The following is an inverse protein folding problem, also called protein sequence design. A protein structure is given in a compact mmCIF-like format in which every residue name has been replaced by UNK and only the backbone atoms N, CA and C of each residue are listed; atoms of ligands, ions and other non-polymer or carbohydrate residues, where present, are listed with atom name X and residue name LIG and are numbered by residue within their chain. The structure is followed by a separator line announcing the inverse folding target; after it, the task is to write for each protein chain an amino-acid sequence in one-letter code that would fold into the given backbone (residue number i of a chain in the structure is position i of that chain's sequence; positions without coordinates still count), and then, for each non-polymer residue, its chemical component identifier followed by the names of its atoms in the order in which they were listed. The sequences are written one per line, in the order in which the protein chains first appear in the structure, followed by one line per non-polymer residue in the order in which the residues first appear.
data_IF_159210410669
#
_entry.id   IF_159210410669
#
_cell.length_a   1.000
_cell.length_b   1.000
_cell.length_c   1.000
_cell.angle_alpha   90.00
_cell.angle_beta   90.00
_cell.angle_gamma   90.00
#
_symmetry.space_group_name_H-M   'P 1'
#
loop_
_entity.id
_entity.type
_entity.pdbx_description
1 polymer ?
#
# COMPACT_ATOMS: atom_id res chain seq x y z
N UNK A 1 11.03 -3.04 -26.72
CA UNK A 1 9.67 -3.23 -26.09
C UNK A 1 9.10 -2.44 -25.86
N UNK A 2 7.43 -2.95 -26.18
CA UNK A 2 6.07 -2.10 -25.94
C UNK A 2 5.90 -1.30 -24.82
N UNK A 3 6.15 -0.13 -24.41
CA UNK A 3 5.85 0.64 -23.10
C UNK A 3 4.45 0.60 -22.61
N UNK A 4 4.31 0.64 -21.51
CA UNK A 4 3.06 0.75 -20.26
C UNK A 4 2.91 1.93 -19.76
N UNK A 5 2.01 2.98 -19.94
CA UNK A 5 1.61 3.99 -19.32
C UNK A 5 1.17 3.90 -18.03
N UNK A 6 1.51 3.46 -17.23
CA UNK A 6 0.84 2.93 -16.01
C UNK A 6 0.88 4.78 -14.42
N UNK A 7 -0.14 3.93 -13.70
CA UNK A 7 -0.14 4.91 -12.19
C UNK A 7 -0.70 3.76 -10.96
N UNK A 8 0.36 4.23 -10.25
CA UNK A 8 0.16 3.71 -8.94
C UNK A 8 -0.48 4.48 -8.17
N UNK A 9 -1.63 3.97 -7.55
CA UNK A 9 -2.41 4.61 -6.88
C UNK A 9 -1.88 4.54 -5.17
N UNK A 10 -2.46 5.46 -4.44
CA UNK A 10 -1.70 5.62 -3.36
C UNK A 10 -2.40 6.71 -2.38
N UNK A 11 -2.08 6.71 -1.12
CA UNK A 11 -2.86 7.89 0.03
C UNK A 11 -2.22 8.74 0.03
N UNK A 12 -2.72 10.02 -0.18
CA UNK A 12 -2.62 11.25 0.10
C UNK A 12 -1.52 11.50 1.04
N UNK A 13 -0.45 12.10 0.54
CA UNK A 13 0.63 12.43 1.35
C UNK A 13 1.75 11.23 1.40
N UNK A 14 1.38 9.78 1.22
CA UNK A 14 2.59 9.04 0.20
C UNK A 14 3.26 8.96 -0.88
N UNK A 15 2.99 10.02 -2.05
CA UNK A 15 3.21 9.96 -3.27
C UNK A 15 4.62 10.37 -3.44
N UNK A 16 5.56 10.68 -2.39
CA UNK A 16 6.45 11.17 -2.81
C UNK A 16 7.17 9.74 -2.85
N UNK A 17 7.02 8.98 -1.26
CA UNK A 17 7.60 7.91 -0.77
C UNK A 17 7.45 6.84 -1.59
N UNK A 18 6.24 6.58 -2.83
CA UNK A 18 5.40 5.61 -3.74
C UNK A 18 6.83 6.24 -4.71
N UNK A 19 7.08 7.23 -5.23
CA UNK A 19 7.92 7.60 -6.63
C UNK A 19 9.19 7.49 -6.05
N UNK A 20 9.51 7.58 -5.23
CA UNK A 20 11.45 6.69 -4.74
C UNK A 20 11.11 5.79 -4.62
N UNK A 21 9.96 4.98 -4.27
CA UNK A 21 10.25 3.06 -3.89
C UNK A 21 10.26 2.79 -5.62
N UNK A 22 9.54 3.79 -6.35
CA UNK A 22 9.02 3.03 -7.80
C UNK A 22 10.73 3.14 -8.57
N UNK A 23 11.70 4.27 -8.37
CA UNK A 23 12.69 4.74 -8.80
C UNK A 23 13.66 3.55 -8.70
N UNK A 24 13.65 2.73 -7.53
CA UNK A 24 14.69 1.72 -7.29
C UNK A 24 13.91 0.34 -7.92
N UNK A 25 12.96 0.28 -8.96
CA UNK A 25 12.14 -1.14 -9.54
C UNK A 25 12.33 -0.60 -10.80
N UNK A 26 13.56 0.34 -11.55
CA UNK A 26 14.01 0.16 -12.66
C UNK A 26 12.76 0.73 -13.42
N UNK A 27 11.66 1.79 -13.38
CA UNK A 27 10.78 2.01 -13.61
C UNK A 27 10.94 3.49 -14.93
N UNK A 28 10.40 3.99 -15.67
CA UNK A 28 10.89 5.43 -16.44
C UNK A 28 9.58 6.71 -16.21
N UNK A 29 9.94 7.70 -16.73
CA UNK A 29 8.67 8.51 -16.62
C UNK A 29 8.34 8.74 -15.10
N UNK A 30 9.12 8.73 -13.96
CA UNK A 30 8.18 8.72 -12.55
C UNK A 30 7.89 10.37 -12.40
N UNK A 31 6.56 10.82 -12.52
CA UNK A 31 6.14 11.90 -12.27
C UNK A 31 4.48 11.83 -11.27
N UNK A 32 5.36 12.77 -9.97
CA UNK A 32 4.22 12.37 -8.92
C UNK A 32 2.48 13.02 -9.71
N UNK A 33 1.67 12.73 -9.09
CA UNK A 33 0.52 13.26 -9.25
C UNK A 33 -0.82 13.32 -7.86
N UNK A 34 -1.70 13.93 -7.98
CA UNK A 34 -2.59 13.96 -6.91
C UNK A 34 -3.52 12.72 -6.43
N UNK A 35 -2.85 11.92 -5.32
CA UNK A 35 -3.45 10.76 -5.05
C UNK A 35 -2.69 9.60 -5.59
N UNK A 36 -1.30 9.86 -6.63
CA UNK A 36 -0.54 8.82 -7.01
C UNK A 36 0.49 8.95 -7.72
N UNK A 37 1.22 8.04 -8.38
CA UNK A 37 2.25 8.42 -9.16
C UNK A 37 1.97 7.80 -10.68
N UNK A 38 2.56 8.30 -11.72
CA UNK A 38 2.57 8.27 -12.85
C UNK A 38 4.26 7.59 -13.69
N UNK A 39 4.15 6.29 -13.86
CA UNK A 39 5.04 6.22 -14.58
C UNK A 39 5.05 5.42 -15.82
N UNK A 40 6.15 4.84 -16.35
CA UNK A 40 6.29 3.89 -17.99
C UNK A 40 6.98 2.91 -17.79
N UNK A 41 6.73 1.48 -17.83
CA UNK A 41 7.40 0.03 -17.74
C UNK A 41 6.66 -0.55 -19.17
N UNK A 42 7.98 -1.67 -19.27
CA UNK A 42 7.49 -2.73 -20.27
C UNK A 42 6.35 -3.62 -18.76
N UNK A 43 5.83 -4.80 -19.74
CA UNK A 43 5.40 -5.75 -19.25
C UNK A 43 6.14 -6.59 -17.67
N UNK A 44 6.93 -6.73 -18.24
CA UNK A 44 8.47 -7.44 -16.52
C UNK A 44 8.42 -6.57 -15.67
N UNK A 45 8.77 -5.22 -15.71
CA UNK A 45 8.29 -4.37 -15.06
C UNK A 45 7.17 -4.37 -14.09
N UNK A 46 5.94 -4.22 -14.92
CA UNK A 46 4.50 -4.31 -14.52
C UNK A 46 4.40 -5.24 -13.28
N UNK A 47 4.77 -6.61 -13.54
CA UNK A 47 5.00 -7.61 -13.14
C UNK A 47 5.92 -7.06 -11.55
N UNK A 48 7.24 -6.94 -11.88
CA UNK A 48 8.30 -6.81 -10.88
C UNK A 48 7.04 -5.51 -9.55
N UNK A 49 6.57 -4.09 -10.37
CA UNK A 49 6.20 -3.86 -9.36
C UNK A 49 4.86 -4.03 -8.66
N UNK A 50 4.36 -4.77 -9.38
CA UNK A 50 3.22 -5.32 -8.35
C UNK A 50 3.67 -6.27 -7.35
N UNK A 51 4.35 -7.16 -7.54
CA UNK A 51 5.10 -8.01 -6.75
C UNK A 51 6.02 -7.19 -5.40
N UNK A 52 6.59 -6.22 -5.93
CA UNK A 52 7.80 -5.38 -5.24
C UNK A 52 7.46 -4.74 -3.90
N UNK A 53 6.30 -2.87 -4.98
CA UNK A 53 6.33 -2.36 -4.20
C UNK A 53 5.22 -2.33 -2.57
N UNK A 54 5.80 -2.06 -1.91
CA UNK A 54 5.04 -1.66 -0.54
C UNK A 54 4.39 -0.63 -0.26
N UNK A 55 4.02 0.56 -0.87
CA UNK A 55 3.47 1.58 -0.53
C UNK A 55 2.30 2.10 -1.19
N UNK A 56 2.26 1.56 -2.49
CA UNK A 56 1.20 2.07 -3.08
C UNK A 56 -0.28 0.87 -3.14
N UNK A 57 -1.57 1.11 -3.41
CA UNK A 57 -2.57 0.41 -3.16
C UNK A 57 -2.92 -0.48 -4.15
N UNK A 58 -2.53 0.13 -5.15
CA UNK A 58 -3.12 -0.38 -7.10
C UNK A 58 -2.03 0.32 -7.67
N UNK A 59 -2.36 -0.74 -8.25
CA UNK A 59 -1.49 -0.51 -9.84
C UNK A 59 -1.95 -0.48 -11.09
N UNK A 60 -2.06 0.26 -11.70
CA UNK A 60 -2.83 0.84 -12.59
C UNK A 60 -2.21 0.41 -14.56
N UNK A 61 -2.52 -0.01 -15.16
CA UNK A 61 -1.94 0.31 -16.53
C UNK A 61 -3.45 1.69 -17.42
N UNK A 62 -2.73 2.31 -17.66
CA UNK A 62 -3.75 3.71 -18.51
C UNK A 62 -3.86 3.23 -20.05
N UNK A 63 -4.99 2.88 -20.65
CA UNK A 63 -5.41 2.08 -21.84
C UNK A 63 -5.48 3.52 -22.73
N UNK A 64 -6.32 4.61 -22.12
CA UNK A 64 -6.25 5.48 -22.75
C UNK A 64 -6.44 6.86 -21.79
N UNK A 65 -6.53 8.09 -22.58
CA UNK A 65 -6.75 9.52 -21.94
C UNK A 65 -7.41 10.42 -23.22
N UNK A 66 -8.05 10.95 -23.21
CA UNK A 66 -8.96 11.86 -24.09
C UNK A 66 -9.84 13.21 -23.34
N UNK A 67 -9.98 14.11 -23.96
CA UNK A 67 -11.02 15.14 -23.86
C UNK A 67 -12.83 14.20 -24.32
N UNK A 68 -13.63 14.33 -23.26
CA UNK A 68 -15.04 13.64 -23.88
C UNK A 68 -15.67 15.13 -23.26
N UNK A 69 -16.94 14.78 -23.96
CA UNK A 69 -18.36 15.89 -23.43
C UNK A 69 -19.58 15.41 -23.57
N UNK A 70 -19.56 14.23 -24.22
CA UNK A 70 -21.12 13.52 -24.14
C UNK A 70 -20.63 11.98 -24.03
N UNK A 71 -21.84 11.15 -23.71
CA UNK A 71 -21.66 10.05 -23.85
C UNK A 71 -21.44 9.18 -24.81
N UNK A 72 -22.17 9.55 -25.91
CA UNK A 72 -21.83 8.72 -27.66
C UNK A 72 -20.32 8.59 -27.71
N UNK A 73 -20.05 10.16 -27.37
CA UNK A 73 -17.79 9.82 -27.64
C UNK A 73 -17.42 9.54 -26.76
N UNK A 74 -17.69 9.16 -25.49
CA UNK A 74 -17.34 8.74 -24.42
C UNK A 74 -17.30 6.90 -25.24
N UNK A 75 -17.81 6.74 -25.46
CA UNK A 75 -18.55 4.91 -26.66
C UNK A 75 -17.57 5.06 -27.06
N UNK A 76 -17.66 5.68 -27.70
CA UNK A 76 -16.51 5.58 -29.14
C UNK A 76 -15.35 5.55 -28.88
N UNK A 77 -14.60 6.30 -28.26
CA UNK A 77 -13.50 6.48 -27.93
C UNK A 77 -12.97 4.83 -27.11
N UNK A 78 -13.62 4.36 -26.07
CA UNK A 78 -13.78 3.51 -25.08
C UNK A 78 -13.75 2.34 -26.34
N UNK A 79 -14.42 2.14 -27.41
CA UNK A 79 -14.59 0.85 -27.83
C UNK A 79 -13.11 1.29 -29.07
N UNK A 80 -12.42 1.83 -29.23
CA UNK A 80 -11.40 1.93 -30.05
C UNK A 80 -10.05 1.54 -29.00
N UNK A 81 -9.96 1.22 -27.87
CA UNK A 81 -9.31 0.31 -27.07
C UNK A 81 -9.08 -1.28 -27.38
N UNK A 82 -7.92 -1.65 -27.63
CA UNK A 82 -7.34 -2.90 -27.76
C UNK A 82 -7.69 -3.96 -26.40
N UNK A 83 -8.88 -3.95 -25.97
CA UNK A 83 -9.37 -4.84 -24.90
C UNK A 83 -9.34 -6.02 -25.31
N UNK A 84 -9.13 -6.73 -26.34
CA UNK A 84 -9.16 -8.18 -26.43
C UNK A 84 -8.00 -8.78 -26.53
N UNK A 85 -6.72 -7.86 -25.56
CA UNK A 85 -5.24 -8.32 -24.54
C UNK A 85 -5.62 -8.82 -23.64
N UNK A 86 -6.60 -7.81 -22.42
CA UNK A 86 -7.28 -7.98 -21.24
C UNK A 86 -8.22 -8.50 -20.86
N UNK A 87 -9.48 -8.77 -21.54
CA UNK A 87 -10.38 -9.50 -21.63
C UNK A 87 -11.12 -10.32 -22.80
N UNK A 88 -12.00 -10.97 -22.13
CA UNK A 88 -12.33 -11.83 -22.81
C UNK A 88 -13.94 -11.83 -22.84
N UNK A 89 -15.12 -12.48 -23.58
CA UNK A 89 -16.19 -12.48 -23.97
C UNK A 89 -16.82 -12.54 -22.23
N UNK A 90 -16.48 -13.94 -21.67
CA UNK A 90 -16.80 -13.89 -20.31
C UNK A 90 -15.86 -13.53 -19.33
N UNK A 91 -15.69 -12.71 -19.24
CA UNK A 91 -15.08 -12.04 -18.38
C UNK A 91 -16.03 -10.84 -17.81
N UNK A 92 -15.84 -11.32 -15.91
CA UNK A 92 -17.22 -10.38 -15.62
C UNK A 92 -16.50 -9.20 -15.00
N UNK A 93 -16.62 -8.29 -15.99
CA UNK A 93 -16.13 -6.78 -15.41
C UNK A 93 -16.96 -5.84 -14.26
N UNK A 94 -15.91 -5.19 -14.09
CA UNK A 94 -16.73 -4.46 -12.56
C UNK A 94 -15.74 -2.85 -13.10
N UNK A 95 -16.39 -2.23 -13.50
CA UNK A 95 -16.30 -0.90 -14.61
C UNK A 95 -16.86 0.11 -13.28
N UNK A 96 -16.05 0.80 -12.81
CA UNK A 96 -16.23 1.93 -11.89
C UNK A 96 -15.69 3.19 -12.33
N UNK A 97 -16.63 4.59 -11.85
CA UNK A 97 -16.38 5.81 -12.69
C UNK A 97 -16.18 6.96 -11.38
N UNK A 98 -14.93 7.33 -11.09
CA UNK A 98 -15.15 8.49 -10.58
C UNK A 98 -15.36 9.79 -11.93
N UNK A 99 -16.26 11.04 -11.34
CA UNK A 99 -15.96 12.52 -11.81
C UNK A 99 -15.99 13.50 -10.87
N UNK A 100 -15.35 14.25 -11.62
CA UNK A 100 -15.13 15.41 -10.72
C UNK A 100 -14.98 16.45 -11.84
N UNK A 101 -15.22 17.76 -11.59
CA UNK A 101 -15.21 19.20 -12.48
C UNK A 101 -15.59 18.69 -13.59
N UNK A 102 -16.50 17.94 -14.49
CA UNK A 102 -16.75 17.69 -15.92
C UNK A 102 -18.66 17.34 -16.11
N UNK A 103 -18.43 17.50 -17.46
CA UNK A 103 -20.63 17.42 -17.95
C UNK A 103 -20.88 16.24 -17.51
N UNK A 104 -19.96 15.27 -17.61
CA UNK A 104 -20.35 13.57 -17.75
C UNK A 104 -20.62 13.77 -15.98
N UNK A 105 -21.36 14.06 -15.30
CA UNK A 105 -21.69 14.09 -13.67
C UNK A 105 -22.24 12.82 -13.51
N UNK A 106 -23.11 11.85 -14.27
CA UNK A 106 -23.07 10.76 -13.91
C UNK A 106 -22.79 8.99 -14.03
N UNK A 107 -22.20 9.03 -12.81
CA UNK A 107 -21.00 7.95 -12.91
C UNK A 107 -21.67 6.87 -13.33
N UNK A 108 -22.94 6.27 -12.75
CA UNK A 108 -23.05 5.13 -13.32
C UNK A 108 -23.68 4.63 -15.02
N UNK A 109 -23.61 6.25 -15.18
CA UNK A 109 -24.14 6.11 -16.92
C UNK A 109 -22.56 5.86 -17.46
N UNK A 110 -21.65 6.52 -17.25
CA UNK A 110 -20.11 6.25 -17.33
C UNK A 110 -19.58 5.09 -17.26
N UNK A 111 -20.07 4.23 -16.44
CA UNK A 111 -19.71 2.97 -15.99
C UNK A 111 -20.49 2.26 -17.34
N UNK A 112 -21.97 2.07 -17.66
CA UNK A 112 -22.30 1.57 -18.59
C UNK A 112 -21.66 1.67 -19.54
N UNK A 113 -21.49 3.20 -20.16
CA UNK A 113 -21.11 3.80 -21.76
C UNK A 113 -19.88 2.76 -22.13
N UNK A 114 -18.89 2.41 -21.00
CA UNK A 114 -17.64 1.97 -20.95
C UNK A 114 -17.95 0.29 -21.16
N UNK A 115 -18.62 0.14 -20.32
CA UNK A 115 -19.36 -1.63 -20.13
C UNK A 115 -19.38 -1.88 -21.79
N UNK A 116 -20.26 -1.08 -22.32
CA UNK A 116 -21.04 -1.66 -23.37
C UNK A 116 -20.36 -1.42 -24.38
N UNK A 117 -19.06 -0.63 -24.33
CA UNK A 117 -18.20 -0.49 -25.37
C UNK A 117 -17.33 -1.66 -25.43
N UNK A 118 -16.97 -2.16 -24.12
CA UNK A 118 -15.99 -3.10 -24.47
C UNK A 118 -17.03 -4.56 -24.25
N UNK A 119 -18.27 -5.16 -24.08
CA UNK A 119 -19.09 -5.93 -24.38
C UNK A 119 -19.07 -5.88 -26.16
N UNK A 120 -19.33 -4.78 -26.92
CA UNK A 120 -19.86 -4.91 -28.12
C UNK A 120 -18.23 -4.82 -29.05
N UNK A 121 -17.19 -5.32 -28.24
CA UNK A 121 -15.79 -5.41 -29.48
C UNK A 121 -15.75 -6.77 -29.18
N UNK A 122 -16.12 -7.80 -28.62
CA UNK A 122 -15.88 -9.01 -27.34
C UNK A 122 -17.22 -9.96 -27.53
N UNK A 123 -17.87 -9.40 -28.47
CA UNK A 123 -19.66 -10.74 -29.17
C UNK A 123 -18.45 -12.08 -30.29
N UNK A 124 -17.49 -12.35 -29.39
CA UNK A 124 -16.93 -13.68 -30.10
C UNK A 124 -17.06 -15.29 -29.62
N UNK A 125 -17.20 -15.99 -30.51
CA UNK A 125 -18.00 -17.20 -29.52
C UNK A 125 -17.18 -18.16 -28.64
N UNK A 126 -18.28 -18.47 -27.77
CA UNK A 126 -18.32 -19.60 -26.54
C UNK A 126 -16.71 -20.08 -26.24
N UNK A 127 -16.07 -20.84 -28.02
CA UNK A 127 -15.41 -21.93 -27.94
C UNK A 127 -14.03 -22.06 -27.38
N UNK A 128 -13.76 -21.26 -26.90
CA UNK A 128 -12.26 -21.24 -26.17
C UNK A 128 -12.33 -21.62 -24.84
N UNK A 129 -12.74 -22.26 -23.95
CA UNK A 129 -12.66 -22.56 -23.03
C UNK A 129 -12.36 -23.94 -22.04
N UNK A 130 -11.76 -23.96 -21.78
CA UNK A 130 -10.78 -25.39 -20.84
C UNK A 130 -10.59 -24.85 -20.13
N UNK A 131 -11.57 -24.68 -18.84
CA UNK A 131 -11.54 -24.94 -17.29
C UNK A 131 -10.98 -24.02 -16.57
N UNK A 132 -11.39 -22.45 -16.55
CA UNK A 132 -10.79 -21.40 -15.31
C UNK A 132 -11.84 -20.88 -15.20
N UNK A 133 -11.57 -20.53 -13.94
CA UNK A 133 -12.63 -19.78 -13.13
C UNK A 133 -12.59 -18.28 -14.02
N UNK A 134 -14.19 -17.56 -13.55
CA UNK A 134 -14.64 -16.46 -14.09
C UNK A 134 -13.37 -15.54 -13.67
N UNK A 135 -12.90 -14.90 -15.12
CA UNK A 135 -11.83 -13.93 -14.94
C UNK A 135 -13.00 -12.91 -14.20
N UNK A 136 -11.97 -12.20 -13.30
CA UNK A 136 -12.61 -10.93 -13.04
C UNK A 136 -11.92 -9.35 -13.04
N UNK A 137 -11.94 -8.59 -13.91
CA UNK A 137 -11.56 -7.45 -14.27
C UNK A 137 -12.24 -6.46 -13.95
N UNK A 138 -11.06 -5.29 -13.15
CA UNK A 138 -11.94 -4.06 -12.55
C UNK A 138 -11.12 -2.91 -13.89
N UNK A 139 -12.08 -2.17 -14.53
CA UNK A 139 -11.75 -0.87 -15.12
C UNK A 139 -11.78 -0.10 -13.94
N UNK A 140 -11.67 1.15 -14.45
CA UNK A 140 -11.00 2.39 -13.67
C UNK A 140 -11.54 3.19 -14.43
N UNK A 141 -12.07 3.97 -14.66
CA UNK A 141 -12.66 5.62 -15.82
C UNK A 141 -12.64 6.61 -14.30
N UNK A 142 -11.80 7.69 -14.50
CA UNK A 142 -11.81 8.37 -13.92
C UNK A 142 -12.24 10.14 -14.96
N UNK A 143 -13.38 10.67 -14.61
CA UNK A 143 -13.46 11.91 -15.03
C UNK A 143 -13.00 12.94 -14.81
N UNK A 144 -12.50 14.10 -14.83
CA UNK A 144 -11.84 14.92 -14.10
C UNK A 144 -11.26 16.35 -15.34
N UNK A 145 -12.21 17.57 -14.77
CA UNK A 145 -12.13 18.35 -16.00
C UNK A 145 -12.21 18.32 -17.40
N UNK A 146 -13.47 17.49 -17.84
CA UNK A 146 -13.81 16.81 -19.22
C UNK A 146 -12.35 16.03 -19.49
N UNK A 147 -11.32 15.65 -18.86
CA UNK A 147 -10.44 14.62 -18.96
C UNK A 147 -10.83 13.34 -18.65
N UNK A 148 -11.11 12.27 -19.71
CA UNK A 148 -11.41 10.78 -19.69
C UNK A 148 -10.34 10.04 -19.28
N UNK A 149 -10.19 8.85 -18.28
CA UNK A 149 -9.17 8.32 -17.91
C UNK A 149 -9.41 6.94 -18.02
N UNK A 150 -9.17 6.20 -18.82
CA UNK A 150 -9.73 4.79 -18.69
C UNK A 150 -8.25 3.71 -18.51
N UNK A 151 -8.34 3.09 -17.19
CA UNK A 151 -7.11 2.39 -16.95
C UNK A 151 -7.73 0.92 -16.49
N UNK A 152 -6.86 -0.34 -16.60
CA UNK A 152 -7.25 -1.49 -16.29
C UNK A 152 -6.62 -1.93 -14.61
N UNK A 153 -6.97 -2.54 -13.94
CA UNK A 153 -6.60 -2.43 -12.56
C UNK A 153 -5.63 -4.14 -12.91
N UNK A 154 -4.43 -4.16 -12.36
CA UNK A 154 -3.37 -4.56 -12.27
C UNK A 154 -3.32 -5.80 -11.08
N UNK A 155 -3.70 -4.82 -9.83
CA UNK A 155 -3.24 -5.73 -8.50
C UNK A 155 -4.06 -6.70 -7.93
N UNK A 156 -5.58 -6.19 -8.44
CA UNK A 156 -7.07 -6.88 -7.86
C UNK A 156 -7.26 -6.87 -6.37
N UNK A 157 -7.30 -7.58 -5.73
CA UNK A 157 -7.22 -6.73 -4.27
C UNK A 157 -6.41 -5.86 -3.98
N UNK A 158 -6.78 -5.02 -3.14
CA UNK A 158 -5.57 -3.57 -2.55
C UNK A 158 -4.72 -4.32 -2.26
N UNK A 159 -3.30 -4.00 -2.67
CA UNK A 159 -1.89 -4.15 -2.55
C UNK A 159 -1.84 -4.11 -0.98
N UNK A 160 -2.46 -3.45 0.45
CA UNK A 160 -1.95 -3.63 1.43
C UNK A 160 -2.62 -5.04 2.26
N UNK A 161 -3.41 -5.26 1.36
CA UNK A 161 -4.28 -6.94 1.76
C UNK A 161 -2.90 -7.57 1.15
N UNK A 162 -1.66 -7.92 1.94
CA UNK A 162 -0.96 -8.48 1.80
C UNK A 162 -1.12 -10.19 2.11
N UNK A 163 -2.55 -10.73 2.52
CA UNK A 163 -2.91 -12.04 3.03
C UNK A 163 -2.65 -12.42 4.01
N UNK A 164 -1.73 -11.90 5.21
CA UNK A 164 -1.32 -12.57 6.59
C UNK A 164 -1.89 -11.71 7.82
N UNK A 165 -3.18 -10.74 7.43
CA UNK A 165 -3.67 -10.24 8.19
C UNK A 165 -5.12 -10.96 8.21
N UNK A 166 -5.19 -11.98 9.26
CA UNK A 166 -6.70 -12.62 9.28
C UNK A 166 -6.91 -12.29 10.76
N UNK A 167 -6.30 -11.90 11.73
CA UNK A 167 -6.70 -11.46 13.07
C UNK A 167 -6.24 -9.46 12.73
N UNK A 168 -7.47 -8.50 13.11
CA UNK A 168 -7.69 -7.25 13.11
C UNK A 168 -7.87 -6.87 14.38
N UNK A 169 -7.22 -6.14 15.47
CA UNK A 169 -7.46 -5.53 16.41
C UNK A 169 -8.50 -4.31 16.11
N UNK A 170 -8.75 -3.06 16.62
CA UNK A 170 -9.95 -2.15 16.19
C UNK A 170 -9.36 -1.17 15.19
N UNK A 171 -9.54 -0.61 14.35
CA UNK A 171 -8.81 -0.21 13.18
C UNK A 171 -7.33 0.03 13.28
N UNK A 172 -7.02 -1.06 12.34
CA UNK A 172 -5.11 -0.92 12.28
C UNK A 172 -5.04 -0.25 11.07
N UNK A 173 -3.61 0.24 11.54
CA UNK A 173 -2.92 0.96 9.84
C UNK A 173 -2.53 0.07 9.40
N UNK A 174 -2.84 0.68 7.77
CA UNK A 174 -2.57 -0.48 6.81
C UNK A 174 -0.77 -0.73 6.32
N UNK A 175 -0.91 -1.80 5.99
CA UNK A 175 0.04 -2.14 5.65
C UNK A 175 1.37 -1.14 4.72
N UNK A 176 0.39 -0.71 3.69
CA UNK A 176 0.98 -0.02 3.12
C UNK A 176 1.46 1.51 3.66
N UNK A 177 0.93 2.07 4.48
CA UNK A 177 1.46 3.09 5.82
C UNK A 177 2.71 2.80 6.67
N UNK A 178 2.37 1.19 6.79
CA UNK A 178 3.48 1.35 7.98
C UNK A 178 4.39 1.13 7.33
N UNK A 179 4.94 0.55 6.00
CA UNK A 179 5.80 0.09 5.08
C UNK A 179 6.27 1.38 4.41
N UNK A 180 5.22 2.69 4.30
CA UNK A 180 5.87 3.82 3.84
C UNK A 180 6.80 5.09 4.65
N UNK A 181 6.20 4.60 6.24
CA UNK A 181 6.67 5.35 7.78
C UNK A 181 7.71 4.34 7.92
N UNK A 182 8.12 3.06 7.70
CA UNK A 182 9.70 2.58 7.43
C UNK A 182 10.40 3.17 7.12
N UNK A 183 10.11 3.17 5.51
CA UNK A 183 10.91 4.13 4.40
C UNK A 183 11.04 5.48 4.65
N UNK A 184 10.13 5.80 4.98
CA UNK A 184 10.39 7.50 5.78
C UNK A 184 11.67 7.78 6.95
N UNK A 185 11.59 6.63 7.66
CA UNK A 185 12.27 6.99 9.29
C UNK A 185 13.63 6.36 8.52
N UNK A 186 13.72 5.86 7.09
CA UNK A 186 15.19 5.87 7.00
C UNK A 186 15.91 4.99 7.99
N UNK A 187 14.81 3.97 8.48
CA UNK A 187 15.17 2.18 9.12
C UNK A 187 16.28 1.67 8.13
N UNK A 188 17.19 1.10 8.98
CA UNK A 188 18.20 0.30 8.30
C UNK A 188 18.32 -0.77 8.69
N UNK A 189 17.74 -1.93 8.31
CA UNK A 189 17.95 -3.54 8.79
C UNK A 189 18.77 -4.36 9.84
N UNK A 190 19.91 -3.61 9.90
CA UNK A 190 20.84 -3.59 11.16
C UNK A 190 20.67 -3.22 12.23
N UNK A 191 19.41 -1.95 12.36
CA UNK A 191 19.39 -1.27 13.47
C UNK A 191 18.21 -1.99 14.41
N UNK A 192 18.77 -1.68 15.77
CA UNK A 192 17.29 -2.38 16.57
C UNK A 192 16.30 -1.11 16.42
N UNK A 193 14.89 -1.79 16.20
CA UNK A 193 13.33 -1.69 15.98
C UNK A 193 12.60 -1.53 16.88
N UNK A 194 12.87 -0.80 18.07
CA UNK A 194 11.45 -1.14 18.86
C UNK A 194 9.78 -0.83 18.37
N UNK A 195 8.90 -0.97 18.69
CA UNK A 195 7.69 -0.90 18.54
C UNK A 195 6.92 -1.05 19.50
N UNK A 196 6.88 -0.01 20.45
CA UNK A 196 5.51 -0.54 21.33
C UNK A 196 4.40 0.19 21.11
N UNK A 197 3.56 -0.36 21.65
CA UNK A 197 2.10 -0.46 21.41
C UNK A 197 2.10 -0.78 19.40
N UNK A 198 2.44 -2.34 19.72
CA UNK A 198 2.65 -2.55 18.26
C UNK A 198 1.22 -2.69 17.51
N UNK A 199 -0.18 -3.07 18.49
CA UNK A 199 -1.50 -3.38 18.43
C UNK A 199 -1.02 -5.06 17.47
N UNK A 200 -1.94 -5.01 16.52
CA UNK A 200 -2.33 -6.13 15.74
C UNK A 200 -0.46 -6.98 14.72
N UNK A 201 0.38 -5.90 14.99
CA UNK A 201 2.02 -6.30 14.52
C UNK A 201 2.41 -6.13 13.22
N UNK A 202 1.33 -4.86 12.91
CA UNK A 202 1.90 -4.23 11.45
C UNK A 202 2.82 -4.20 11.05
N UNK A 203 3.91 -3.06 12.00
CA UNK A 203 5.16 -2.71 11.74
C UNK A 203 5.59 -3.70 11.71
N UNK A 204 5.75 -4.61 12.68
CA UNK A 204 6.68 -5.58 12.65
C UNK A 204 7.06 -6.60 11.77
N UNK A 205 5.65 -6.46 11.14
CA UNK A 205 5.79 -8.21 10.13
C UNK A 205 6.18 -7.17 8.94
N UNK A 206 6.00 -5.90 8.67
CA UNK A 206 6.16 -4.96 7.26
C UNK A 206 7.88 -4.82 7.37
N UNK A 207 8.41 -4.70 9.13
CA UNK A 207 9.66 -4.31 9.21
C UNK A 207 10.41 -5.67 8.78
N UNK A 208 10.40 -7.02 8.86
CA UNK A 208 10.86 -8.21 8.99
C UNK A 208 10.46 -8.32 7.62
N UNK A 209 9.80 -7.97 6.81
CA UNK A 209 9.73 -8.64 4.94
C UNK A 209 10.98 -7.51 4.16
N UNK A 210 10.45 -6.16 4.94
CA UNK A 210 11.60 -5.44 4.45
C UNK A 210 13.38 -6.10 4.47
N UNK A 211 13.69 -6.13 5.79
CA UNK A 211 15.05 -6.62 5.88
C UNK A 211 15.62 -7.76 5.57
N UNK A 212 14.04 -8.87 5.48
CA UNK A 212 14.61 -10.18 4.76
C UNK A 212 14.65 -9.65 3.23
N UNK A 213 14.21 -8.65 3.23
CA UNK A 213 13.91 -8.81 1.23
C UNK A 213 12.64 -9.15 0.75
N UNK A 214 11.75 -10.00 1.89
CA UNK A 214 10.72 -10.56 0.99
C UNK A 214 9.57 -9.48 -0.10
N UNK A 215 9.50 -9.68 -1.24
CA UNK A 215 8.63 -8.81 -1.69
C UNK A 215 7.11 -9.10 -1.10
N UNK A 216 6.50 -7.74 -0.99
CA UNK A 216 5.15 -7.46 -0.44
C UNK A 216 4.35 -8.53 -0.90
N UNK A 217 4.24 -8.95 -2.81
CA UNK A 217 3.09 -9.79 -3.36
C UNK A 217 3.50 -10.95 -3.58
N UNK A 218 4.17 -11.64 -3.28
CA UNK A 218 4.56 -13.17 -3.01
C UNK A 218 3.47 -14.13 -3.28
N UNK A 219 2.69 -13.60 -2.15
CA UNK A 219 0.85 -14.42 -2.23
C UNK A 219 0.24 -14.29 -2.61
N UNK A 220 0.62 -12.64 -3.40
CA UNK A 220 -1.09 -12.41 -3.89
C UNK A 220 -1.52 -12.63 -5.28
N UNK A 221 -2.46 -11.87 -5.10
CA UNK A 221 -3.31 -13.01 -6.25
C UNK A 221 -3.53 -11.85 -7.80
N UNK A 222 -2.59 -11.77 -8.24
CA UNK A 222 -3.02 -10.88 -9.81
C UNK A 222 -3.94 -11.38 -10.62
N UNK A 223 -5.50 -10.47 -10.89
CA UNK A 223 -5.99 -10.67 -12.21
C UNK A 223 -5.09 -11.11 -13.52
N UNK A 224 -4.00 -9.86 -13.37
CA UNK A 224 -3.34 -9.86 -15.20
C UNK A 224 -2.66 -11.64 -15.33
N UNK A 225 -2.66 -12.67 -14.61
CA UNK A 225 -2.51 -13.85 -15.27
C UNK A 225 -3.43 -14.55 -15.75
N UNK A 226 -4.75 -13.92 -15.67
CA UNK A 226 -5.91 -14.85 -17.06
C UNK A 226 -5.85 -14.14 -17.85
N UNK A 227 -5.06 -12.65 -18.23
CA UNK A 227 -5.27 -12.24 -19.30
C UNK A 227 -5.11 -12.70 -20.53
N UNK A 228 -5.75 -12.48 -21.95
CA UNK A 228 -5.32 -12.98 -23.15
C UNK A 228 -3.90 -12.83 -23.57
N UNK A 229 -3.16 -11.40 -22.83
CA UNK A 229 -1.75 -11.27 -23.64
C UNK A 229 -0.87 -11.65 -22.50
N UNK A 230 -1.28 -12.63 -21.30
CA UNK A 230 -0.45 -13.00 -20.18
C UNK A 230 0.55 -14.21 -20.68
N UNK A 231 1.52 -14.14 -20.56
CA UNK A 231 2.36 -15.02 -20.86
C UNK A 231 3.30 -15.95 -19.92
N UNK A 232 3.03 -16.98 -19.19
CA UNK A 232 3.47 -17.34 -17.93
C UNK A 232 5.38 -17.89 -17.98
N UNK A 233 5.61 -17.53 -18.44
CA UNK A 233 7.09 -17.63 -19.10
C UNK A 233 7.58 -16.63 -18.66
N UNK A 234 6.92 -15.42 -18.95
CA UNK A 234 7.62 -13.97 -18.32
C UNK A 234 7.42 -13.71 -16.80
N UNK A 235 5.91 -14.21 -16.43
CA UNK A 235 5.91 -14.44 -15.01
C UNK A 235 6.50 -14.87 -14.36
N UNK A 236 6.75 -15.76 -14.46
CA UNK A 236 7.61 -16.86 -13.44
C UNK A 236 9.40 -16.84 -13.38
N UNK A 237 9.64 -16.03 -14.25
CA UNK A 237 11.32 -15.56 -14.76
C UNK A 237 11.09 -14.21 -13.51
N UNK A 238 9.90 -13.64 -13.75
CA UNK A 238 10.00 -12.06 -12.58
C UNK A 238 9.76 -12.80 -11.41
N UNK A 239 8.48 -13.11 -10.89
CA UNK A 239 8.65 -13.95 -9.99
C UNK A 239 9.73 -14.81 -9.19
N UNK A 240 10.32 -15.83 -9.63
CA UNK A 240 11.55 -16.29 -9.73
C UNK A 240 12.49 -15.50 -9.00
N UNK A 241 12.87 -14.22 -9.82
CA UNK A 241 13.73 -13.25 -9.59
C UNK A 241 13.83 -12.37 -7.87
N UNK A 242 12.30 -12.15 -7.94
CA UNK A 242 11.99 -11.50 -6.32
C UNK A 242 11.89 -12.89 -5.02
N UNK A 243 11.61 -13.80 -5.60
CA UNK A 243 11.63 -14.96 -4.31
C UNK A 243 13.44 -14.95 -4.03
N UNK A 244 13.84 -14.76 -5.32
CA UNK A 244 15.63 -15.31 -5.14
C UNK A 244 16.05 -14.20 -4.25
N UNK A 245 15.55 -12.69 -4.23
CA UNK A 245 16.09 -11.91 -3.37
C UNK A 245 15.66 -11.76 -1.87
N UNK A 246 15.14 -12.25 -1.72
CA UNK A 246 14.78 -12.89 0.21
C UNK A 246 16.28 -13.00 0.76
N UNK A 247 16.79 -12.89 1.77
CA UNK A 247 17.62 -12.92 2.67
C UNK A 247 17.30 -13.66 3.89
N UNK A 248 18.14 -14.55 4.51
CA UNK A 248 18.50 -14.81 5.87
C UNK A 248 18.98 -14.18 6.81
N UNK A 249 18.53 -13.11 7.32
CA UNK A 249 19.33 -12.55 7.96
C UNK A 249 19.17 -11.97 9.59
N UNK A 250 19.61 -11.82 10.26
CA UNK A 250 19.47 -11.54 11.85
C UNK A 250 18.52 -9.91 12.12
N UNK A 251 17.76 -9.91 12.40
CA UNK A 251 16.99 -8.71 12.65
C UNK A 251 16.75 -8.25 14.39
N UNK A 252 16.76 -7.37 14.85
CA UNK A 252 16.82 -6.98 15.98
C UNK A 252 15.28 -6.24 16.29
N UNK A 253 13.98 -7.21 15.87
CA UNK A 253 12.66 -6.12 16.07
C UNK A 253 12.33 -6.61 17.25
N UNK A 254 12.01 -5.83 17.96
CA UNK A 254 11.47 -5.88 19.38
C UNK A 254 9.78 -5.16 19.31
N UNK A 255 8.98 -5.74 18.93
CA UNK A 255 7.58 -5.41 19.47
C UNK A 255 6.54 -5.65 21.14
N UNK A 256 6.14 -4.90 21.30
CA UNK A 256 5.46 -4.84 22.61
C UNK A 256 4.14 -3.94 22.34
N UNK A 257 3.13 -4.54 23.84
CA UNK A 257 2.05 -3.71 23.63
C UNK A 257 1.53 -4.48 25.13
N UNK A 258 0.43 -3.71 25.77
CA UNK A 258 0.14 -3.84 26.78
C UNK A 258 -0.91 -4.63 26.82
N UNK A 259 -1.74 -4.28 26.03
CA UNK A 259 -2.85 -5.64 26.05
C UNK A 259 -2.36 -7.03 25.22
N UNK A 260 -2.42 -8.25 26.11
CA UNK A 260 -2.16 -9.20 26.21
C UNK A 260 -2.86 -10.06 24.37
N UNK A 261 -4.40 -9.74 24.56
CA UNK A 261 -4.93 -10.61 23.82
C UNK A 261 -4.39 -9.70 22.54
N UNK A 262 -4.38 -8.93 21.93
CA UNK A 262 -3.49 -8.07 20.92
C UNK A 262 -2.42 -8.93 20.61
N UNK A 263 -1.68 -8.37 21.13
CA UNK A 263 -0.08 -9.21 20.91
C UNK A 263 -0.65 -11.34 20.85
N UNK A 264 -1.46 -11.69 21.02
CA UNK A 264 -1.93 -12.93 20.52
C UNK A 264 -2.32 -13.08 19.08
N UNK A 265 -2.90 -11.79 18.62
CA UNK A 265 -3.54 -11.49 17.49
C UNK A 265 -2.03 -11.49 16.56
N UNK A 266 -1.03 -10.59 17.11
CA UNK A 266 0.15 -10.17 16.23
C UNK A 266 1.10 -11.13 16.23
N UNK A 267 0.85 -12.22 17.01
CA UNK A 267 2.13 -13.67 16.88
C UNK A 267 1.10 -14.24 16.08
N UNK A 268 -0.29 -14.22 15.58
CA UNK A 268 -0.74 -14.97 14.36
C UNK A 268 -0.89 -14.84 13.31
N UNK A 269 -0.84 -13.24 13.35
CA UNK A 269 -0.55 -12.51 11.92
C UNK A 269 1.17 -12.76 11.32
N UNK A 270 2.14 -12.46 12.83
CA UNK A 270 3.38 -12.89 12.24
C UNK A 270 3.53 -14.46 11.47
N UNK A 271 3.20 -15.55 12.21
CA UNK A 271 2.85 -16.66 11.88
C UNK A 271 2.48 -16.91 10.26
N UNK A 272 1.27 -16.17 10.30
CA UNK A 272 0.97 -16.42 8.92
C UNK A 272 1.69 -15.36 7.36
N UNK A 273 2.13 -14.13 8.17
CA UNK A 273 3.66 -13.62 7.11
C UNK A 273 4.70 -14.66 6.91
N UNK A 274 5.07 -15.87 7.74
CA UNK A 274 6.03 -16.31 8.15
C UNK A 274 7.04 -15.36 8.33
N UNK A 275 6.60 -14.52 9.29
CA UNK A 275 7.79 -13.34 10.24
C UNK A 275 7.88 -14.15 11.26
N UNK A 276 9.31 -14.80 11.62
CA UNK A 276 9.63 -15.68 12.50
C UNK A 276 10.39 -14.50 13.76
N UNK A 277 11.27 -13.55 13.04
CA UNK A 277 12.37 -12.97 13.64
C UNK A 277 11.69 -11.78 14.68
N UNK A 278 10.49 -11.77 14.75
CA UNK A 278 9.77 -10.37 15.57
C UNK A 278 10.16 -11.03 16.88
N UNK A 279 10.73 -10.30 17.78
CA UNK A 279 10.62 -10.38 19.60
C UNK A 279 9.14 -9.82 19.70
N UNK A 280 8.17 -10.90 20.88
CA UNK A 280 6.69 -9.93 21.24
C UNK A 280 6.86 -10.37 22.61
N UNK A 281 6.84 -9.35 23.48
CA UNK A 281 7.06 -8.69 25.14
C UNK A 281 5.37 -8.22 24.97
N UNK A 282 4.85 -8.44 26.46
CA UNK A 282 3.89 -8.17 26.80
C UNK A 282 4.26 -7.04 27.85
N UNK A 283 4.45 -5.87 27.71
CA UNK A 283 4.98 -4.07 28.39
C UNK A 283 4.12 -3.13 27.92
N UNK A 284 4.30 -2.59 29.14
CA UNK A 284 3.68 -0.98 29.13
C UNK A 284 4.50 0.18 28.88
N UNK A 285 4.30 0.65 27.74
CA UNK A 285 5.31 1.80 27.45
C UNK A 285 5.98 2.79 27.62
N UNK A 286 5.05 2.73 29.40
CA UNK A 286 5.94 3.96 29.94
C UNK A 286 6.53 3.32 30.90
N UNK A 287 7.04 1.74 30.84
CA UNK A 287 7.82 1.05 31.88
C UNK A 287 9.14 0.50 30.49
N UNK A 288 9.21 1.31 29.70
CA UNK A 288 9.88 1.05 28.40
C UNK A 288 11.56 1.71 28.35
N UNK A 289 12.52 0.52 28.56
CA UNK A 289 14.00 0.88 28.58
C UNK A 289 14.92 0.76 27.16
N UNK A 290 15.79 1.34 27.09
CA UNK A 290 16.32 0.74 26.33
C UNK A 290 17.47 -0.55 26.23
N UNK A 291 17.02 -1.33 25.49
CA UNK A 291 18.24 -2.72 25.60
C UNK A 291 19.34 -2.34 25.78
N UNK A 292 19.91 -3.45 27.28
CA UNK A 292 21.07 -3.40 27.71
C UNK A 292 22.10 -4.04 26.16
N UNK A 293 23.63 -3.20 26.07
CA UNK A 293 23.76 -3.33 25.44
C UNK A 293 23.80 -3.16 23.88
N UNK A 294 23.13 -2.44 23.50
CA UNK A 294 23.11 -2.21 22.10
C UNK A 294 22.88 -0.38 21.65
N UNK A 295 23.37 -0.62 20.35
CA UNK A 295 23.55 1.03 20.20
C UNK A 295 21.94 1.37 19.79
N UNK A 296 21.57 2.82 20.20
CA UNK A 296 20.57 3.97 19.57
C UNK A 296 20.20 3.08 18.66
N UNK A 297 19.16 2.95 18.42
CA UNK A 297 18.32 2.43 17.13
C UNK A 297 17.29 3.36 16.19
N UNK A 298 15.91 2.68 16.24
CA UNK A 298 14.87 3.61 15.92
C UNK A 298 13.76 3.32 16.81
N UNK A 299 12.72 4.47 17.41
CA UNK A 299 11.34 3.69 17.87
C UNK A 299 10.41 4.06 16.75
N UNK A 300 9.58 3.31 16.86
CA UNK A 300 8.07 3.90 15.86
C UNK A 300 6.95 3.42 16.99
N UNK A 301 6.30 4.75 17.33
CA UNK A 301 4.75 4.53 17.96
C UNK A 301 4.21 4.94 17.64
N UNK A 302 3.02 4.45 17.90
CA UNK A 302 1.71 4.52 16.52
C UNK A 302 0.41 4.51 18.57
N UNK A 303 0.59 5.83 18.97
CA UNK A 303 -0.17 5.76 20.54
C UNK A 303 -1.78 5.83 19.88
N UNK A 304 -2.40 5.56 20.82
CA UNK A 304 -4.25 4.96 20.50
C UNK A 304 -4.53 6.91 20.78
N UNK A 305 -5.78 6.88 19.36
CA UNK A 305 -6.16 8.22 19.25
C UNK A 305 -7.71 7.85 18.60
N UNK A 306 -8.20 9.06 18.64
CA UNK A 306 -9.84 9.03 18.52
C UNK A 306 -10.53 7.96 19.75
N UNK A 307 -11.88 7.51 18.88
CA UNK A 307 -12.77 7.41 19.44
C UNK A 307 -12.08 6.30 20.34
N UNK A 308 -11.06 5.30 19.98
CA UNK A 308 -10.43 4.11 20.54
C UNK A 308 -10.24 4.73 22.15
N UNK A 309 -10.11 5.82 22.64
CA UNK A 309 -9.75 6.19 24.27
C UNK A 309 -11.02 6.68 24.90
N UNK A 310 -11.38 5.99 26.14
CA UNK A 310 -12.22 6.78 26.60
C UNK A 310 -11.26 7.61 27.86
N UNK A 311 -11.21 9.06 27.65
CA UNK A 311 -10.20 9.28 28.15
C UNK A 311 -8.79 10.50 27.82
N UNK A 312 -8.33 11.33 28.79
CA UNK A 312 -7.43 11.86 28.38
C UNK A 312 -6.40 11.11 27.26
N UNK A 313 -6.68 11.72 26.25
CA UNK A 313 -5.32 10.96 25.04
C UNK A 313 -3.95 11.70 25.07
N UNK A 314 -3.99 13.24 25.61
CA UNK A 314 -2.99 13.77 25.96
C UNK A 314 -1.84 13.98 26.98
N UNK A 315 -2.41 12.62 27.70
CA UNK A 315 -0.93 12.56 28.80
C UNK A 315 -0.17 11.73 28.57
N UNK A 316 -0.93 10.51 27.72
CA UNK A 316 0.00 9.46 27.47
C UNK A 316 1.42 10.18 26.13
N UNK A 317 0.44 11.48 25.33
CA UNK A 317 1.66 11.54 24.68
C UNK A 317 2.77 12.73 25.60
N UNK A 318 2.39 12.87 26.80
CA UNK A 318 3.35 13.97 27.72
C UNK A 318 4.25 12.68 28.32
N UNK A 319 3.76 11.56 28.87
CA UNK A 319 4.83 10.83 29.75
C UNK A 319 5.51 10.21 28.53
N UNK A 320 4.87 10.17 27.16
CA UNK A 320 5.99 9.44 26.51
C UNK A 320 7.39 10.45 26.09
N UNK A 321 6.85 11.71 25.86
CA UNK A 321 7.80 12.53 25.77
C UNK A 321 8.76 12.75 26.60
N UNK A 322 7.84 13.00 28.12
CA UNK A 322 8.95 12.64 29.28
C UNK A 322 10.21 11.17 29.36
N UNK A 323 9.69 10.20 29.12
CA UNK A 323 10.49 8.84 28.76
C UNK A 323 11.67 8.97 27.96
N UNK A 324 10.97 9.50 26.68
CA UNK A 324 11.78 9.79 25.47
C UNK A 324 12.90 10.53 25.88
N UNK A 325 13.04 11.42 26.35
CA UNK A 325 14.01 12.42 26.85
C UNK A 325 14.78 12.02 27.90
N UNK A 326 14.00 11.02 28.71
CA UNK A 326 14.99 10.73 30.06
C UNK A 326 15.48 9.36 30.06
N UNK A 327 14.98 8.35 29.31
CA UNK A 327 15.75 7.16 29.10
C UNK A 327 16.34 6.55 27.68
N UNK A 328 16.18 7.59 26.39
CA UNK A 328 16.63 7.08 24.97
C UNK A 328 17.21 7.86 24.61
N UNK A 329 18.27 8.62 25.27
CA UNK A 329 19.49 9.35 24.49
C UNK A 329 20.04 9.35 23.00
N UNK A 330 20.21 9.76 22.04
CA UNK A 330 20.75 9.10 20.96
C UNK A 330 19.80 8.46 19.65
N UNK A 331 18.13 7.78 20.67
CA UNK A 331 17.68 6.60 19.65
C UNK A 331 16.66 8.37 18.78
N UNK A 332 16.52 7.68 17.50
CA UNK A 332 15.29 8.50 16.53
C UNK A 332 14.39 7.60 17.05
N UNK A 333 13.00 8.71 17.11
CA UNK A 333 11.47 8.36 17.29
C UNK A 333 10.53 8.85 15.86
N UNK A 334 9.49 8.20 16.04
CA UNK A 334 8.99 8.14 15.60
C UNK A 334 7.59 8.16 15.79
N UNK A 335 6.47 9.13 15.94
CA UNK A 335 5.42 8.74 16.83
C UNK A 335 4.33 9.51 15.75
N UNK A 336 3.42 8.30 15.44
CA UNK A 336 1.89 9.15 14.99
C UNK A 336 1.41 10.25 15.85
N UNK A 337 0.92 10.60 15.49
CA UNK A 337 0.43 12.17 16.08
C UNK A 337 -1.14 12.37 15.28
N UNK A 338 -2.46 12.74 16.45
CA UNK A 338 -3.51 13.05 15.53
C UNK A 338 -3.65 14.28 15.21
N UNK A 339 -2.90 15.19 16.00
CA UNK A 339 -3.66 16.79 16.07
C UNK A 339 -2.14 17.28 16.84
N UNK A 340 -2.37 18.83 16.71
CA UNK A 340 -1.35 19.69 17.19
C UNK A 340 -0.94 19.40 18.60
N UNK A 341 -2.57 19.24 19.02
CA UNK A 341 -2.66 19.29 20.69
C UNK A 341 -1.39 18.22 21.49
N UNK A 342 -1.82 16.90 20.57
CA UNK A 342 -1.08 15.51 21.30
C UNK A 342 0.47 16.08 20.52
N UNK A 343 0.63 16.67 19.53
CA UNK A 343 2.35 16.86 19.56
C UNK A 343 2.71 18.04 20.19
N UNK A 344 2.02 18.91 20.89
CA UNK A 344 2.60 19.74 21.86
C UNK A 344 2.90 19.36 23.21
N UNK A 345 2.08 18.17 23.80
CA UNK A 345 2.62 17.60 25.00
C UNK A 345 3.89 16.49 24.86
N UNK A 346 3.94 15.71 23.81
CA UNK A 346 5.21 15.40 23.67
C UNK A 346 6.45 16.39 23.81
N UNK A 347 6.82 17.45 23.63
CA UNK A 347 7.24 18.67 24.44
C UNK A 347 8.82 17.84 23.47
N UNK A 348 8.57 17.44 22.62
CA UNK A 348 9.99 17.48 21.99
C UNK A 348 10.63 18.43 20.63
N UNK A 349 11.46 18.20 20.25
CA UNK A 349 11.95 19.58 18.86
C UNK A 349 11.42 18.47 17.60
N UNK A 350 10.74 19.19 17.11
CA UNK A 350 10.26 17.81 15.67
C UNK A 350 11.35 18.53 14.61
N UNK A 351 12.40 16.97 14.17
CA UNK A 351 13.30 17.47 12.88
C UNK A 351 12.59 17.34 11.42
N UNK A 352 11.60 16.50 11.12
CA UNK A 352 10.90 15.91 10.00
C UNK A 352 9.41 15.51 10.54
N UNK A 353 8.85 16.30 9.19
CA UNK A 353 7.22 15.95 9.02
C UNK A 353 6.37 14.71 8.39
N UNK A 354 5.75 14.22 8.29
CA UNK A 354 4.87 14.12 6.92
C UNK A 354 3.23 13.86 7.77
N UNK A 355 2.81 14.39 6.66
CA UNK A 355 1.46 14.32 6.62
C UNK A 355 0.38 13.61 5.67
N UNK A 356 -0.07 12.40 6.56
CA UNK A 356 -0.79 11.26 5.36
C UNK A 356 -2.24 11.75 6.13
N UNK A 357 -3.17 10.96 5.13
CA UNK A 357 -4.71 10.50 5.07
C UNK A 357 -4.59 9.13 6.11
N UNK A 358 -4.84 8.90 6.94
CA UNK A 358 -5.49 7.34 7.72
C UNK A 358 -6.77 7.53 8.73
N UNK A 359 -7.96 6.34 7.86
CA UNK A 359 -9.30 6.06 8.48
C UNK A 359 -10.25 7.56 8.38
N UNK A 360 -9.63 8.09 7.16
CA UNK A 360 -10.44 9.64 6.40
C UNK A 360 -10.07 11.03 7.52
N UNK A 361 -9.47 11.35 8.66
CA UNK A 361 -8.15 12.49 8.80
C UNK A 361 -7.05 12.01 8.24
N UNK A 362 -6.77 13.28 8.54
CA UNK A 362 -4.84 13.35 8.83
C UNK A 362 -4.76 13.30 9.68
N UNK A 363 -3.44 12.94 9.49
CA UNK A 363 -2.43 11.97 10.91
C UNK A 363 -1.42 13.29 10.92
N UNK A 364 -0.56 13.15 10.85
CA UNK A 364 1.27 13.72 11.35
C UNK A 364 2.05 12.33 11.64
N UNK A 365 3.30 12.68 10.92
CA UNK A 365 3.79 11.55 11.42
C UNK A 365 5.32 12.11 11.91
N UNK A 366 5.88 12.69 13.41
CA UNK A 366 6.60 13.23 13.73
C UNK A 366 8.20 12.50 13.59
N UNK A 367 9.09 12.98 13.26
CA UNK A 367 10.66 12.57 13.42
C UNK A 367 11.01 13.34 14.52
N UNK A 368 11.66 13.10 15.94
CA UNK A 368 11.88 13.72 17.29
C UNK A 368 13.35 14.05 17.07
#
# INVERSE_FOLDING_TARGET
MEKLNCFAVTLPGLEKIVAEELGLLSVDEIKIDDGGVRFQTTMDGLFRVNLRLRCATRILIRLAEFRTHSFPELYNKAKKIQWERYVTATTKLDVRASCHGTKLLHTGRVELAVTDAIRNKHALPESALKGSEMLHQAVLVRMDDDICSISIDTSGERLDRRGYRHHSGKAPLRETIAAAILNWSDWQESETLLLPMCGSGTFAVEAEWMATHRAAGLDHVFPFKQWPCFKEKRWLRVFGKAEAMQRDVTVNILASDLDREILEQARKNAKAASASRIQFAVQDVLKLSPPAGVAPGLIICNPPYGDRIKGDVKSIYRQLGELFKSAFDGWRMVVIVPDQGCENELGLPVKRRLKIKHGGKWVHILQL
#
